data_IF_407015227311
#
_entry.id   IF_407015227311
#
_cell.length_a   1.000
_cell.length_b   1.000
_cell.length_c   1.000
_cell.angle_alpha   90.00
_cell.angle_beta   90.00
_cell.angle_gamma   90.00
#
_symmetry.space_group_name_H-M   'P 1'
#
loop_
_entity.id
_entity.type
_entity.pdbx_description
1 polymer ?
#
# COMPACT_ATOMS: atom_id res chain seq x y z
N UNK A 1 -8.88 18.46 -44.10
CA UNK A 1 -7.57 18.49 -43.72
C UNK A 1 -7.76 17.73 -42.17
N UNK A 2 -7.67 16.80 -41.70
CA UNK A 2 -7.87 15.95 -40.67
C UNK A 2 -6.96 16.69 -39.73
N UNK A 3 -7.60 17.10 -38.36
CA UNK A 3 -6.60 18.03 -37.36
C UNK A 3 -6.60 16.55 -36.12
N UNK A 4 -5.50 16.14 -36.74
CA UNK A 4 -4.42 15.24 -35.71
C UNK A 4 -4.32 15.79 -34.43
N UNK A 5 -4.82 16.23 -33.62
CA UNK A 5 -4.12 16.49 -32.22
C UNK A 5 -3.53 15.81 -31.90
N UNK A 6 -2.12 16.19 -32.22
CA UNK A 6 -1.15 15.52 -31.37
C UNK A 6 -1.46 14.94 -29.79
N UNK A 7 -1.52 13.42 -30.05
CA UNK A 7 -1.97 12.36 -28.46
C UNK A 7 -0.49 12.92 -27.79
N UNK A 8 -1.21 13.60 -26.47
CA UNK A 8 0.18 14.11 -25.78
C UNK A 8 0.97 12.89 -24.90
N UNK A 9 2.09 13.41 -24.69
CA UNK A 9 3.21 11.82 -24.98
C UNK A 9 2.47 11.23 -23.06
N UNK A 10 1.79 11.96 -22.56
CA UNK A 10 1.74 11.89 -21.38
C UNK A 10 0.14 11.66 -20.98
N UNK A 11 -0.54 11.26 -21.33
CA UNK A 11 -2.14 11.54 -21.45
C UNK A 11 -3.01 11.09 -19.91
N UNK A 12 -2.32 10.25 -18.86
CA UNK A 12 -2.65 9.87 -17.79
C UNK A 12 -1.89 11.19 -16.64
N UNK A 13 -0.86 11.53 -17.11
CA UNK A 13 -0.43 12.61 -16.03
C UNK A 13 -1.32 13.77 -16.86
N UNK A 14 -1.58 13.97 -17.39
CA UNK A 14 -2.39 15.13 -17.69
C UNK A 14 -3.85 14.76 -17.24
N UNK A 15 -4.49 13.76 -17.47
CA UNK A 15 -5.77 13.62 -16.69
C UNK A 15 -5.81 14.11 -15.60
N UNK A 16 -4.71 13.21 -14.74
CA UNK A 16 -4.44 13.41 -13.22
C UNK A 16 -4.63 15.29 -13.27
N UNK A 17 -3.52 15.97 -13.96
CA UNK A 17 -3.13 17.57 -13.74
C UNK A 17 -5.27 17.85 -13.91
N UNK A 18 -4.93 18.04 -14.80
CA UNK A 18 -7.25 18.14 -14.78
C UNK A 18 -7.68 18.12 -14.13
N UNK A 19 -7.70 16.69 -13.73
CA UNK A 19 -9.18 16.33 -12.50
C UNK A 19 -8.75 16.90 -11.21
N UNK A 20 -7.24 17.38 -10.90
CA UNK A 20 -7.21 17.73 -9.98
C UNK A 20 -6.67 16.38 -8.95
N UNK A 21 -6.49 15.46 -9.66
CA UNK A 21 -6.01 14.23 -8.64
C UNK A 21 -4.55 13.82 -9.27
N UNK A 22 -3.47 14.86 -9.54
CA UNK A 22 -2.35 15.20 -9.22
C UNK A 22 -1.80 15.37 -7.78
N UNK A 23 -0.96 14.54 -7.31
CA UNK A 23 0.11 14.90 -6.29
C UNK A 23 1.21 16.02 -6.64
N UNK A 24 1.39 16.88 -5.99
CA UNK A 24 2.18 17.85 -6.30
C UNK A 24 4.00 17.06 -5.96
N UNK A 25 3.70 16.16 -4.91
CA UNK A 25 4.88 15.24 -4.78
C UNK A 25 5.52 14.75 -6.35
N UNK A 26 4.97 14.36 -7.26
CA UNK A 26 4.86 14.12 -8.67
C UNK A 26 5.64 14.91 -9.64
N UNK A 27 6.25 16.05 -8.79
CA UNK A 27 6.77 17.03 -9.77
C UNK A 27 7.78 16.55 -10.50
N UNK A 28 8.64 16.21 -9.34
CA UNK A 28 9.97 16.01 -9.63
C UNK A 28 10.08 14.70 -10.42
N UNK A 29 9.73 13.91 -10.01
CA UNK A 29 9.63 12.72 -11.37
C UNK A 29 9.13 12.82 -12.46
N UNK A 30 8.12 13.84 -12.70
CA UNK A 30 7.25 13.89 -14.12
C UNK A 30 8.41 15.51 -14.63
N UNK A 31 9.22 15.91 -13.94
CA UNK A 31 10.24 16.59 -15.03
C UNK A 31 11.29 15.72 -14.82
N UNK A 32 11.92 14.77 -14.20
CA UNK A 32 13.17 14.31 -14.79
C UNK A 32 13.00 12.88 -15.70
N UNK A 33 11.84 11.94 -15.68
CA UNK A 33 11.85 11.05 -16.52
C UNK A 33 9.88 11.31 -17.11
N UNK A 34 9.58 12.33 -17.76
CA UNK A 34 7.82 12.23 -18.30
C UNK A 34 7.54 10.96 -18.82
N UNK A 35 8.20 10.26 -19.51
CA UNK A 35 7.76 8.78 -20.07
C UNK A 35 7.87 7.81 -18.77
N UNK A 36 9.09 7.52 -18.25
CA UNK A 36 8.52 7.11 -16.61
C UNK A 36 7.42 7.26 -16.31
N UNK A 37 7.05 8.47 -15.70
CA UNK A 37 6.11 8.90 -14.48
C UNK A 37 4.87 8.60 -15.62
N UNK A 38 4.82 8.56 -16.89
CA UNK A 38 3.48 8.25 -17.52
C UNK A 38 3.47 6.62 -17.31
N UNK A 39 4.38 5.92 -17.16
CA UNK A 39 3.98 4.46 -17.50
C UNK A 39 3.76 4.02 -16.53
N UNK A 40 4.44 5.21 -15.06
CA UNK A 40 4.08 4.36 -13.90
C UNK A 40 2.36 4.81 -13.88
N UNK A 41 2.35 6.03 -13.74
CA UNK A 41 0.78 6.61 -13.66
C UNK A 41 -0.16 5.60 -14.38
N UNK A 42 0.29 5.06 -15.54
CA UNK A 42 -0.66 4.49 -16.48
C UNK A 42 -0.61 3.05 -15.68
N UNK A 43 0.25 2.10 -15.18
CA UNK A 43 0.23 1.15 -14.83
C UNK A 43 -0.55 1.52 -12.92
N UNK A 44 -0.32 2.38 -12.34
CA UNK A 44 -1.35 2.50 -10.71
C UNK A 44 -2.71 2.83 -11.10
N UNK A 45 -2.84 4.13 -12.31
CA UNK A 45 -4.09 4.29 -12.57
C UNK A 45 -5.25 3.49 -13.18
N UNK A 46 -4.91 2.54 -13.69
CA UNK A 46 -5.35 1.44 -14.87
C UNK A 46 -6.60 0.93 -14.22
N UNK A 47 -6.52 0.77 -12.52
CA UNK A 47 -7.66 -0.20 -11.82
C UNK A 47 -8.43 0.63 -11.05
N UNK A 48 -8.72 2.20 -11.13
CA UNK A 48 -9.10 3.68 -10.87
C UNK A 48 -10.15 3.70 -11.91
N UNK A 49 -9.21 3.65 -13.49
CA UNK A 49 -10.00 4.31 -14.24
C UNK A 49 -10.72 3.21 -15.20
N UNK A 50 -10.48 2.41 -15.16
CA UNK A 50 -11.21 0.74 -15.36
C UNK A 50 -12.56 0.77 -14.78
N UNK A 51 -13.24 1.62 -13.83
CA UNK A 51 -13.90 1.98 -13.26
C UNK A 51 -14.62 0.59 -12.32
N UNK A 52 -14.13 -0.66 -12.22
CA UNK A 52 -14.29 -1.93 -11.49
C UNK A 52 -14.47 -1.89 -9.75
N UNK A 53 -13.60 -0.81 -9.46
CA UNK A 53 -13.67 -0.47 -7.86
C UNK A 53 -14.40 0.96 -7.85
N UNK A 54 -15.49 0.78 -6.65
CA UNK A 54 -16.07 1.94 -6.62
C UNK A 54 -14.90 3.42 -5.67
N UNK A 55 -14.83 4.53 -6.24
CA UNK A 55 -14.05 5.27 -5.98
C UNK A 55 -13.63 5.23 -4.14
N UNK A 56 -14.34 5.19 -3.61
CA UNK A 56 -14.21 5.08 -2.08
C UNK A 56 -13.63 3.86 -1.66
N UNK A 57 -13.97 2.87 -2.59
CA UNK A 57 -13.32 1.58 -2.20
C UNK A 57 -11.81 1.77 -2.42
N UNK A 58 -11.56 2.26 -3.61
CA UNK A 58 -9.90 2.49 -4.45
C UNK A 58 -9.32 3.49 -2.76
N UNK A 59 -10.05 4.40 -2.27
CA UNK A 59 -9.05 5.12 -1.30
C UNK A 59 -9.36 4.40 -0.06
N UNK A 60 -10.51 3.61 0.34
CA UNK A 60 -9.66 2.86 1.29
C UNK A 60 -8.74 1.52 1.48
N UNK A 61 -8.35 1.20 0.33
CA UNK A 61 -7.33 0.10 -0.05
C UNK A 61 -6.11 0.97 -0.21
N UNK A 62 -6.13 2.16 -0.79
CA UNK A 62 -4.61 3.34 -0.32
C UNK A 62 -4.46 3.40 0.85
N UNK A 63 -5.07 3.85 1.62
CA UNK A 63 -5.41 4.23 3.58
C UNK A 63 -4.76 2.79 3.92
N UNK A 64 -5.69 1.72 3.78
CA UNK A 64 -4.99 0.86 4.16
C UNK A 64 -3.36 0.21 4.18
N UNK A 65 -2.84 0.47 2.23
CA UNK A 65 -1.31 0.15 2.24
C UNK A 65 -0.95 1.21 2.29
N UNK A 66 -1.13 2.77 2.76
CA UNK A 66 -0.23 3.79 3.24
C UNK A 66 -0.30 3.74 4.82
N UNK A 67 -1.22 3.12 5.06
CA UNK A 67 -1.36 2.70 7.39
C UNK A 67 -0.74 1.85 7.90
N UNK A 68 -0.77 0.88 6.64
CA UNK A 68 0.25 -0.45 7.47
C UNK A 68 1.80 0.02 7.99
N UNK A 69 1.90 -1.07 9.21
CA UNK A 69 2.97 -0.75 9.64
C UNK A 69 4.31 -0.85 9.09
N UNK A 70 4.40 -1.41 8.12
CA UNK A 70 5.35 -2.22 6.91
C UNK A 70 5.75 -0.91 6.28
N UNK A 71 4.50 0.26 6.05
CA UNK A 71 4.87 0.95 5.02
C UNK A 71 4.48 2.46 5.86
N UNK A 72 3.85 3.05 6.83
CA UNK A 72 3.42 4.19 7.29
C UNK A 72 3.58 5.34 6.66
N UNK A 73 3.50 5.42 5.44
CA UNK A 73 3.11 7.12 4.76
C UNK A 73 2.39 8.19 4.96
N UNK A 74 2.62 8.54 6.04
CA UNK A 74 1.84 9.75 6.43
C UNK A 74 1.36 10.52 5.67
N UNK A 75 2.03 11.07 4.27
CA UNK A 75 1.25 11.91 3.77
C UNK A 75 0.44 11.59 2.98
N UNK A 76 0.64 10.10 2.43
CA UNK A 76 -0.39 9.32 1.72
C UNK A 76 -2.08 8.80 2.31
N UNK A 77 -1.58 8.55 3.57
CA UNK A 77 -2.76 8.09 4.55
C UNK A 77 -3.29 9.53 4.56
N UNK A 78 -2.80 10.40 5.12
CA UNK A 78 -3.52 12.07 5.03
C UNK A 78 -4.33 12.20 3.55
N UNK A 79 -4.01 11.80 2.51
CA UNK A 79 -4.42 12.34 1.20
C UNK A 79 -5.79 11.29 0.94
N UNK A 80 -5.21 10.02 1.31
CA UNK A 80 -6.87 9.14 0.69
C UNK A 80 -7.62 9.41 1.94
N UNK A 81 -7.40 9.65 3.19
CA UNK A 81 -8.31 9.63 4.25
C UNK A 81 -9.59 11.50 3.74
N UNK A 82 -8.81 12.08 3.58
CA UNK A 82 -9.71 13.48 2.86
C UNK A 82 -10.34 13.12 1.68
N UNK A 83 -9.61 12.29 0.87
CA UNK A 83 -10.48 12.06 -0.41
C UNK A 83 -11.46 10.85 -0.32
N UNK A 84 -11.40 9.74 0.74
CA UNK A 84 -12.51 8.81 1.12
C UNK A 84 -13.85 9.97 1.68
N UNK A 85 -13.27 10.95 3.11
CA UNK A 85 -14.46 11.60 3.63
C UNK A 85 -14.81 12.48 2.14
N UNK A 86 -14.26 12.85 1.21
CA UNK A 86 -14.99 13.57 -0.04
C UNK A 86 -16.06 12.94 -1.36
N UNK A 87 -15.70 11.88 -1.05
CA UNK A 87 -16.73 10.88 -1.39
C UNK A 87 -17.56 9.97 -0.76
N UNK A 88 -17.96 10.89 0.61
CA UNK A 88 -18.80 10.59 1.37
C UNK A 88 -18.34 8.94 2.67
N UNK A 89 -17.45 9.09 2.52
CA UNK A 89 -17.04 8.10 3.60
C UNK A 89 -16.92 8.31 4.93
N UNK A 90 -17.75 7.66 5.96
CA UNK A 90 -17.45 7.87 7.30
C UNK A 90 -16.56 7.43 8.15
N UNK A 91 -16.62 8.28 9.26
CA UNK A 91 -15.10 8.45 10.20
C UNK A 91 -15.27 6.52 11.15
N UNK A 92 -16.61 6.48 10.91
CA UNK A 92 -16.27 5.00 11.52
C UNK A 92 -15.70 3.85 10.05
N UNK A 93 -16.22 3.86 9.00
CA UNK A 93 -15.57 3.40 8.18
C UNK A 93 -13.96 3.43 7.85
N UNK A 94 -13.58 4.98 8.39
CA UNK A 94 -11.66 4.91 7.96
C UNK A 94 -11.37 4.21 9.33
N UNK A 95 -12.02 4.42 10.60
CA UNK A 95 -11.52 3.65 11.54
C UNK A 95 -11.52 2.21 11.41
N UNK A 96 -12.38 1.40 11.06
CA UNK A 96 -12.52 0.23 10.39
C UNK A 96 -11.05 -0.29 9.74
N UNK A 97 -11.13 0.81 8.21
CA UNK A 97 -9.89 0.34 7.58
C UNK A 97 -8.13 0.43 8.64
N UNK A 98 -7.89 1.26 9.55
CA UNK A 98 -7.26 1.30 10.45
C UNK A 98 -6.99 0.34 11.47
N UNK A 99 -8.31 -0.35 11.55
CA UNK A 99 -8.41 -1.57 13.20
C UNK A 99 -8.36 -2.58 11.98
N UNK A 100 -8.10 -2.69 10.87
CA UNK A 100 -7.90 -4.27 9.99
C UNK A 100 -6.78 -4.33 10.01
N UNK A 101 -5.91 -2.71 9.70
CA UNK A 101 -4.13 -2.54 8.87
C UNK A 101 -3.59 -2.83 10.62
N UNK A 102 -4.38 -2.71 11.86
CA UNK A 102 -3.46 -2.78 13.30
C UNK A 102 -2.88 -4.04 13.57
N UNK A 103 -3.56 -4.79 12.84
CA UNK A 103 -3.31 -6.27 13.21
C UNK A 103 -2.27 -6.70 12.22
N UNK A 104 -1.76 -6.49 11.31
CA UNK A 104 -0.61 -7.20 10.88
C UNK A 104 0.49 -7.34 11.70
N UNK A 105 0.23 -6.86 12.60
CA UNK A 105 1.39 -7.21 14.19
C UNK A 105 1.51 -8.59 14.54
N UNK A 106 0.26 -9.32 14.55
CA UNK A 106 0.03 -10.77 14.66
C UNK A 106 1.23 -11.86 13.73
N UNK A 107 1.24 -10.85 12.81
CA UNK A 107 2.61 -12.12 11.98
C UNK A 107 3.53 -12.33 12.85
N UNK A 108 4.03 -11.60 13.71
CA UNK A 108 5.59 -11.88 14.35
C UNK A 108 5.44 -12.94 15.47
N UNK A 109 3.87 -13.03 15.84
CA UNK A 109 3.89 -14.07 16.99
C UNK A 109 3.34 -15.21 16.18
N UNK A 110 2.90 -15.48 14.75
CA UNK A 110 2.71 -16.60 13.79
C UNK A 110 3.34 -17.19 13.42
N UNK A 111 5.02 -16.31 13.16
CA UNK A 111 6.14 -16.96 12.70
C UNK A 111 6.89 -17.29 14.40
N UNK A 112 7.05 -16.38 14.96
CA UNK A 112 7.91 -16.75 16.13
C UNK A 112 7.20 -17.84 17.52
N UNK A 113 6.15 -17.90 17.32
CA UNK A 113 5.68 -19.31 18.20
C UNK A 113 5.87 -20.86 17.98
N UNK A 114 6.08 -20.72 16.24
CA UNK A 114 5.81 -22.47 15.96
C UNK A 114 8.00 -22.41 16.25
N UNK A 115 8.58 -21.37 15.81
CA UNK A 115 10.32 -21.53 15.85
C UNK A 115 10.59 -21.51 17.42
N UNK A 116 9.97 -20.96 18.41
CA UNK A 116 10.02 -20.78 19.82
C UNK A 116 10.27 -22.69 20.19
N UNK A 117 8.68 -22.97 19.50
CA UNK A 117 8.51 -24.45 20.11
C UNK A 117 9.37 -25.51 19.52
N UNK A 118 10.35 -25.33 18.35
CA UNK A 118 11.07 -25.78 17.74
C UNK A 118 12.20 -25.82 18.53
N UNK A 119 13.18 -25.32 18.44
CA UNK A 119 13.98 -24.26 19.36
C UNK A 119 14.19 -25.32 20.74
N UNK A 120 12.88 -25.12 21.55
CA UNK A 120 12.52 -25.81 23.03
C UNK A 120 12.88 -27.24 23.12
N UNK A 121 12.35 -28.12 21.93
CA UNK A 121 12.92 -29.67 21.77
C UNK A 121 13.71 -29.48 21.28
N UNK A 122 15.00 -28.90 20.39
CA UNK A 122 15.73 -29.16 20.74
C UNK A 122 17.25 -28.81 21.29
N UNK A 123 16.98 -28.00 22.34
CA UNK A 123 17.47 -27.94 23.87
C UNK A 123 16.95 -28.38 24.72
N UNK A 124 15.99 -29.33 24.74
CA UNK A 124 15.14 -30.53 25.53
C UNK A 124 15.98 -31.63 25.15
N UNK A 125 16.15 -32.29 24.22
CA UNK A 125 16.80 -32.90 23.66
C UNK A 125 18.37 -33.32 23.54
N UNK A 126 19.15 -32.02 23.12
CA UNK A 126 20.54 -31.56 23.42
C UNK A 126 21.21 -32.00 25.17
N UNK A 127 19.65 -31.52 25.88
CA UNK A 127 20.13 -31.73 27.17
C UNK A 127 20.38 -33.20 27.76
N UNK A 128 19.27 -34.14 27.22
CA UNK A 128 18.67 -35.16 27.73
C UNK A 128 20.23 -35.83 27.00
N UNK A 129 21.01 -35.51 25.62
CA UNK A 129 22.01 -36.21 25.10
C UNK A 129 23.46 -35.87 25.98
N UNK A 130 23.39 -34.57 26.37
CA UNK A 130 24.63 -34.25 27.40
C UNK A 130 24.33 -35.13 28.68
N UNK A 131 22.89 -35.45 29.38
CA UNK A 131 23.05 -35.95 30.47
C UNK A 131 23.48 -37.72 30.38
N UNK A 132 22.87 -38.18 29.49
CA UNK A 132 23.32 -39.27 29.19
C UNK A 132 24.91 -39.74 28.89
N UNK A 133 25.54 -39.08 28.29
CA UNK A 133 26.69 -38.79 27.85
C UNK A 133 27.97 -38.87 29.65
N UNK A 134 27.92 -37.85 30.55
CA UNK A 134 28.08 -38.32 31.61
C UNK A 134 28.24 -39.13 32.24
N UNK A 135 26.76 -39.95 32.13
CA UNK A 135 26.59 -41.22 33.19
C UNK A 135 27.58 -42.46 32.82
#
# INVERSE_FOLDING_TARGET
MSNETSRSATPVCDQLRATGNWNPAWDAIAELDPVWAEKFMAMGMHTVMSGVLEPKVFEFLAIAVDASCTHMYAPGTRRHIRRALELGATREEIAAVLQAVSVLGIHSSSLGAPILLEELAAFEKANVDAAQAVA
#
